data_IF_982909557987
#
_entry.id   IF_982909557987
#
_cell.length_a   1.000
_cell.length_b   1.000
_cell.length_c   1.000
_cell.angle_alpha   90.00
_cell.angle_beta   90.00
_cell.angle_gamma   90.00
#
_symmetry.space_group_name_H-M   'P 1'
#
loop_
_entity.id
_entity.type
_entity.pdbx_description
1 polymer ?
#
# COMPACT_ATOMS: atom_id res chain seq x y z
N UNK A 1 -7.59 -0.86 44.30
CA UNK A 1 -6.57 -1.64 42.99
C UNK A 1 -7.68 -1.96 42.44
N UNK A 2 -6.50 -1.15 41.21
CA UNK A 2 -6.79 -0.67 40.11
C UNK A 2 -6.43 -1.58 38.72
N UNK A 3 -7.79 -2.22 38.61
CA UNK A 3 -7.58 -3.54 37.54
C UNK A 3 -6.33 -3.04 35.96
N UNK A 4 -4.95 -3.44 36.19
CA UNK A 4 -4.49 -3.54 35.32
C UNK A 4 -4.60 -4.29 33.62
N UNK A 5 -5.74 -3.45 32.70
CA UNK A 5 -6.43 -3.79 31.14
C UNK A 5 -5.41 -4.55 30.90
N UNK A 6 -6.25 -6.26 31.51
CA UNK A 6 -5.43 -7.05 30.25
C UNK A 6 -5.99 -7.24 28.43
N UNK A 7 -5.00 -6.64 28.02
CA UNK A 7 -5.21 -6.83 26.67
C UNK A 7 -5.96 -8.29 25.87
N UNK A 8 -6.31 -8.13 24.78
CA UNK A 8 -6.59 -9.30 24.16
C UNK A 8 -5.13 -9.82 24.12
N UNK A 9 -5.08 -11.72 23.76
CA UNK A 9 -3.90 -12.04 23.46
C UNK A 9 -3.63 -11.50 22.36
N UNK A 10 -4.18 -11.06 21.45
CA UNK A 10 -3.97 -10.94 20.20
C UNK A 10 -2.95 -9.95 19.82
N UNK A 11 -3.46 -9.01 20.66
CA UNK A 11 -2.82 -7.74 21.21
C UNK A 11 -1.41 -7.74 21.59
N UNK A 12 -1.38 -8.64 22.74
CA UNK A 12 -0.18 -8.75 23.15
C UNK A 12 0.89 -9.25 22.63
N UNK A 13 0.72 -10.16 21.80
CA UNK A 13 1.25 -11.21 20.83
C UNK A 13 1.78 -10.14 19.52
N UNK A 14 1.04 -9.27 19.33
CA UNK A 14 1.39 -8.23 18.24
C UNK A 14 2.62 -7.17 19.27
N UNK A 15 2.26 -6.84 20.34
CA UNK A 15 3.46 -5.89 21.24
C UNK A 15 4.31 -6.78 21.32
N UNK A 16 4.31 -8.34 21.71
CA UNK A 16 5.57 -9.10 21.94
C UNK A 16 6.00 -8.97 20.56
N UNK A 17 5.93 -9.00 19.13
CA UNK A 17 6.23 -9.25 18.23
C UNK A 17 6.98 -8.29 18.04
N UNK A 18 6.25 -7.08 17.79
CA UNK A 18 6.78 -5.57 17.18
C UNK A 18 7.74 -4.74 18.60
N UNK A 19 8.01 -5.30 19.53
CA UNK A 19 8.75 -4.40 21.06
C UNK A 19 9.91 -5.15 20.45
N UNK A 20 10.06 -6.23 20.24
CA UNK A 20 11.96 -6.78 20.23
C UNK A 20 12.57 -6.02 19.41
N UNK A 21 13.58 -5.78 19.78
CA UNK A 21 14.75 -4.76 19.24
C UNK A 21 15.01 -5.21 17.77
N UNK A 22 14.89 -3.76 17.43
CA UNK A 22 15.17 -3.82 15.42
C UNK A 22 16.31 -3.93 14.78
N UNK A 23 17.41 -5.32 15.77
CA UNK A 23 18.31 -5.96 15.43
C UNK A 23 17.88 -7.60 14.97
N UNK A 24 16.58 -7.62 15.20
CA UNK A 24 16.28 -9.43 14.26
C UNK A 24 16.46 -9.39 12.59
N UNK A 25 17.22 -9.90 12.05
CA UNK A 25 17.47 -9.78 10.88
C UNK A 25 16.03 -9.72 10.01
N UNK A 26 15.14 -10.97 10.01
CA UNK A 26 14.17 -11.24 10.10
C UNK A 26 12.51 -10.17 10.11
N UNK A 27 12.93 -9.16 10.55
CA UNK A 27 11.76 -8.33 10.92
C UNK A 27 11.91 -7.40 9.37
N UNK A 28 13.01 -6.87 8.50
CA UNK A 28 13.25 -6.61 7.31
C UNK A 28 12.41 -7.70 6.63
N UNK A 29 12.63 -9.02 6.60
CA UNK A 29 12.20 -10.04 5.31
C UNK A 29 10.04 -10.01 5.95
N UNK A 30 9.32 -9.42 7.18
CA UNK A 30 8.13 -9.82 7.90
C UNK A 30 7.22 -8.94 6.40
N UNK A 31 6.40 -9.90 6.05
CA UNK A 31 5.45 -9.38 5.44
C UNK A 31 4.96 -7.82 5.68
N UNK A 32 4.60 -6.98 4.77
CA UNK A 32 3.91 -6.18 5.34
C UNK A 32 2.69 -5.96 5.88
N UNK A 33 2.10 -5.71 7.00
CA UNK A 33 0.86 -6.41 7.20
C UNK A 33 0.44 -5.41 6.60
N UNK A 34 0.47 -4.09 5.85
CA UNK A 34 -0.42 -3.22 4.97
C UNK A 34 0.33 -3.31 3.49
N UNK A 35 -0.20 -3.18 2.46
CA UNK A 35 0.33 -3.17 1.20
C UNK A 35 0.35 -1.43 1.27
N UNK A 36 1.47 -1.12 0.23
CA UNK A 36 1.69 0.35 0.17
C UNK A 36 0.71 1.16 -0.65
N UNK A 37 -0.28 0.82 -1.40
CA UNK A 37 -1.65 1.13 -1.58
C UNK A 37 -2.46 1.11 -0.48
N UNK A 38 -2.83 0.36 0.47
CA UNK A 38 -3.62 0.21 1.57
C UNK A 38 -3.19 1.64 2.63
N UNK A 39 -2.07 1.61 3.04
CA UNK A 39 -1.11 2.27 3.01
C UNK A 39 -1.40 4.15 2.83
N UNK A 40 -1.42 3.85 1.91
CA UNK A 40 -1.39 5.37 0.96
C UNK A 40 -2.99 5.72 1.19
N UNK A 41 -3.53 4.84 1.36
CA UNK A 41 -5.34 4.95 1.40
C UNK A 41 -5.33 5.59 2.65
N UNK A 42 -4.91 4.92 3.80
CA UNK A 42 -5.02 5.45 5.01
C UNK A 42 -4.72 6.94 5.40
N UNK A 43 -3.31 7.02 4.67
CA UNK A 43 -3.07 8.51 4.58
C UNK A 43 -3.42 9.44 3.58
N UNK A 44 -4.74 9.08 3.19
CA UNK A 44 -4.80 10.28 1.99
C UNK A 44 -5.70 11.15 2.77
N UNK A 45 -6.38 11.07 3.62
CA UNK A 45 -7.03 11.77 4.72
C UNK A 45 -6.43 13.35 5.49
N UNK A 46 -6.18 14.17 4.94
CA UNK A 46 -5.26 15.28 5.47
C UNK A 46 -6.12 15.54 6.87
N UNK A 47 -5.33 15.33 7.49
CA UNK A 47 -6.02 16.13 8.49
C UNK A 47 -4.79 16.26 9.68
N UNK A 48 -3.21 16.13 9.43
CA UNK A 48 -1.98 16.48 10.12
C UNK A 48 -0.61 16.37 9.20
N UNK A 49 0.43 17.25 10.25
CA UNK A 49 1.33 17.50 9.45
C UNK A 49 2.08 15.42 9.74
N UNK A 50 2.07 14.66 10.21
CA UNK A 50 2.26 13.36 9.76
C UNK A 50 2.35 12.94 8.98
N UNK A 51 0.76 13.04 8.36
CA UNK A 51 0.37 12.42 6.84
C UNK A 51 0.91 12.94 6.21
N UNK A 52 1.26 14.29 5.92
CA UNK A 52 2.19 14.91 4.79
C UNK A 52 3.43 14.43 4.59
N UNK A 53 3.78 14.07 5.88
CA UNK A 53 5.60 13.19 5.93
C UNK A 53 5.59 11.83 4.76
N UNK A 54 4.40 10.92 5.58
CA UNK A 54 3.91 9.75 5.34
C UNK A 54 3.97 9.84 3.97
N UNK A 55 3.06 10.52 3.47
CA UNK A 55 2.67 10.86 2.01
C UNK A 55 3.74 10.94 0.94
N UNK A 56 4.82 11.76 1.49
CA UNK A 56 5.78 12.73 0.64
C UNK A 56 6.64 11.03 0.83
N UNK A 57 6.96 10.44 2.05
CA UNK A 57 7.96 9.38 1.80
C UNK A 57 7.40 8.64 0.84
N UNK A 58 6.08 8.18 0.74
CA UNK A 58 5.42 6.85 -0.32
C UNK A 58 5.47 7.55 -1.59
N UNK A 59 5.61 9.10 -1.72
CA UNK A 59 5.62 9.19 -3.11
C UNK A 59 6.93 9.14 -3.92
N UNK A 60 8.01 9.22 -3.29
CA UNK A 60 9.50 9.07 -3.36
C UNK A 60 9.76 7.34 -3.52
N UNK A 61 8.94 6.18 -3.44
CA UNK A 61 9.02 4.93 -3.29
C UNK A 61 9.48 4.42 -5.31
N UNK A 62 10.22 3.46 -5.57
CA UNK A 62 9.89 2.74 -6.63
C UNK A 62 8.41 2.31 -6.42
N UNK A 63 7.82 1.46 -5.82
CA UNK A 63 6.42 1.39 -5.87
C UNK A 63 5.41 2.23 -6.09
N UNK A 64 5.63 3.52 -5.94
CA UNK A 64 4.73 4.45 -6.19
C UNK A 64 4.79 5.39 -7.86
N UNK A 65 6.20 5.44 -7.65
CA UNK A 65 6.38 5.36 -9.32
C UNK A 65 6.00 4.54 -10.40
N UNK A 66 6.20 3.26 -9.86
CA UNK A 66 5.85 2.39 -10.86
C UNK A 66 4.40 2.11 -11.13
N UNK A 67 3.47 2.20 -9.80
CA UNK A 67 1.56 2.04 -9.81
C UNK A 67 1.36 3.36 -10.19
N UNK A 68 1.75 4.71 -10.13
CA UNK A 68 2.02 5.74 -10.87
C UNK A 68 1.59 5.86 -12.48
N UNK A 69 2.79 5.34 -12.88
CA UNK A 69 2.57 5.15 -14.26
C UNK A 69 2.07 4.02 -15.19
N UNK A 70 1.29 3.39 -14.74
CA UNK A 70 0.71 2.20 -14.68
C UNK A 70 -0.85 3.10 -14.39
N UNK A 71 -1.34 3.51 -13.66
CA UNK A 71 -2.22 4.19 -13.30
C UNK A 71 -2.80 5.38 -14.70
N UNK A 72 -1.53 5.87 -15.09
CA UNK A 72 -1.45 7.29 -15.73
C UNK A 72 -1.70 6.01 -17.44
N UNK A 73 -1.29 5.41 -17.36
CA UNK A 73 -1.54 5.02 -18.92
C UNK A 73 -2.77 4.25 -19.29
N UNK A 74 -3.24 3.94 -18.23
CA UNK A 74 -4.47 3.11 -18.05
C UNK A 74 -5.96 3.99 -18.30
N UNK A 75 -5.59 5.03 -17.48
CA UNK A 75 -6.35 6.15 -17.83
C UNK A 75 -6.59 6.70 -18.98
N UNK A 76 -5.59 6.67 -19.69
CA UNK A 76 -5.15 7.78 -21.27
C UNK A 76 -5.68 6.58 -22.25
N UNK A 77 -4.78 5.40 -22.25
CA UNK A 77 -5.58 4.37 -23.41
C UNK A 77 -5.88 3.19 -22.97
N UNK A 78 -6.48 2.63 -21.82
CA UNK A 78 -7.15 2.01 -21.27
C UNK A 78 -6.27 0.81 -20.59
N UNK A 79 -6.79 0.11 -20.28
CA UNK A 79 -5.61 -1.75 -19.64
C UNK A 79 -5.64 -2.45 -20.56
N UNK A 80 -6.10 -2.68 -21.43
CA UNK A 80 -6.11 -3.35 -22.71
C UNK A 80 -4.87 -3.38 -23.54
N UNK A 81 -4.91 -1.87 -23.87
CA UNK A 81 -3.25 -1.29 -24.47
C UNK A 81 -2.56 -1.63 -23.97
N UNK A 82 -2.28 -1.00 -22.54
CA UNK A 82 -1.30 -1.17 -21.68
C UNK A 82 -0.78 -2.87 -21.51
N UNK A 83 -1.67 -3.78 -21.96
CA UNK A 83 -1.30 -5.03 -21.22
C UNK A 83 -0.90 -5.89 -22.88
N UNK A 84 -1.14 -5.30 -24.03
CA UNK A 84 -0.86 -5.40 -24.84
C UNK A 84 0.64 -4.69 -25.69
N UNK A 85 1.02 -3.49 -25.09
CA UNK A 85 2.30 -3.07 -25.34
C UNK A 85 3.39 -3.36 -24.28
N UNK A 86 3.08 -4.08 -23.07
CA UNK A 86 4.56 -4.46 -22.21
C UNK A 86 3.94 -6.03 -21.84
N UNK A 87 3.19 -6.69 -23.22
CA UNK A 87 3.34 -8.20 -23.18
C UNK A 87 2.75 -8.69 -21.54
N UNK A 88 1.88 -8.06 -20.87
CA UNK A 88 1.01 -8.75 -19.95
C UNK A 88 -0.33 -9.36 -19.61
N UNK A 89 -0.48 -9.89 -18.99
CA UNK A 89 -2.04 -10.72 -18.70
C UNK A 89 -2.55 -9.70 -18.48
N UNK A 90 -3.99 -9.50 -18.91
CA UNK A 90 -4.87 -8.37 -18.07
C UNK A 90 -5.06 -9.29 -16.31
N UNK A 91 -5.33 -9.85 -16.32
CA UNK A 91 -5.11 -10.72 -14.82
C UNK A 91 -4.52 -10.08 -13.67
N UNK A 92 -3.01 -10.19 -14.46
CA UNK A 92 -2.49 -9.82 -13.47
C UNK A 92 -1.84 -8.68 -13.21
N UNK A 93 -2.43 -7.39 -13.80
CA UNK A 93 -2.88 -6.00 -13.97
C UNK A 93 -3.76 -5.89 -13.44
N UNK A 94 -5.24 -6.24 -13.52
CA UNK A 94 -6.09 -5.83 -12.89
C UNK A 94 -6.26 -6.34 -11.53
N UNK A 95 -5.40 -7.08 -10.67
CA UNK A 95 -5.57 -7.65 -8.96
C UNK A 95 -4.37 -6.80 -8.68
N UNK A 96 -4.17 -5.50 -9.16
CA UNK A 96 -3.05 -4.51 -8.63
C UNK A 96 -4.30 -3.59 -8.13
N UNK A 97 -4.03 -3.55 -6.69
CA UNK A 97 -4.43 -2.72 -5.47
C UNK A 97 -4.99 -1.37 -5.90
N UNK A 98 -5.64 -0.57 -6.78
CA UNK A 98 -6.22 1.18 -7.05
C UNK A 98 -6.38 0.37 -8.54
N UNK A 99 -5.87 -0.87 -9.29
CA UNK A 99 -5.80 -0.05 -10.79
C UNK A 99 -7.01 -0.05 -11.48
N UNK A 100 -8.26 -1.03 -10.49
CA UNK A 100 -9.30 -0.45 -11.27
C UNK A 100 -9.84 0.82 -11.07
N UNK A 101 -9.35 1.60 -10.26
CA UNK A 101 -9.95 2.90 -10.25
C UNK A 101 -9.53 4.16 -11.16
N UNK A 102 -8.57 3.65 -12.30
CA UNK A 102 -8.13 4.07 -13.42
C UNK A 102 -8.61 3.21 -14.09
N UNK A 103 -9.41 2.08 -14.26
CA UNK A 103 -10.18 1.79 -15.62
C UNK A 103 -11.65 2.43 -15.50
N UNK A 104 -12.30 2.87 -14.46
CA UNK A 104 -13.10 3.38 -14.47
C UNK A 104 -13.02 5.16 -15.49
N UNK A 105 -12.49 5.32 -15.03
CA UNK A 105 -11.81 7.12 -15.75
C UNK A 105 -11.84 6.80 -17.19
N UNK A 106 -11.26 5.66 -18.01
CA UNK A 106 -10.82 5.48 -19.12
C UNK A 106 -12.27 5.41 -20.13
N UNK A 107 -13.35 4.82 -19.61
CA UNK A 107 -14.82 4.40 -20.01
C UNK A 107 -15.58 5.96 -20.30
N UNK A 108 -14.84 6.54 -21.10
CA UNK A 108 -15.63 8.08 -21.31
C UNK A 108 -14.73 8.09 -22.79
#
# INVERSE_FOLDING_TARGET
MTSSYFLPLNVLQLISEYSKPFTRPNWRKSKPIISGYDLMMCVSNPKSKLHYRILNNITKTDWYIEWYKIQDYIKYYGIDNYCQYHNKKYDDIIRIKGIQFAQNFYEI
#
